data_IF_488520915246
#
_entry.id   IF_488520915246
#
_cell.length_a   1.000
_cell.length_b   1.000
_cell.length_c   1.000
_cell.angle_alpha   90.00
_cell.angle_beta   90.00
_cell.angle_gamma   90.00
#
_symmetry.space_group_name_H-M   'P 1'
#
loop_
_entity.id
_entity.type
_entity.pdbx_description
1 polymer ?
#
# COMPACT_ATOMS: atom_id res chain seq x y z
N UNK A 1 -2.64 -0.28 9.43
CA UNK A 1 -4.48 -0.13 8.47
C UNK A 1 -5.79 -0.79 8.06
N UNK A 2 -6.77 -1.09 8.79
CA UNK A 2 -7.71 -1.49 9.17
C UNK A 2 -8.82 -1.77 7.29
N UNK A 3 -9.18 -2.89 6.73
CA UNK A 3 -10.07 -2.58 5.46
C UNK A 3 -11.72 -1.30 5.50
N UNK A 4 -11.10 -0.84 4.54
CA UNK A 4 -11.64 0.17 4.38
C UNK A 4 -13.60 -0.37 4.10
N UNK A 5 -14.46 0.43 4.93
CA UNK A 5 -15.89 0.21 4.99
C UNK A 5 -16.22 1.57 3.68
N UNK A 6 -17.53 1.28 2.49
CA UNK A 6 -18.01 2.06 1.88
C UNK A 6 -19.43 1.84 1.41
N UNK A 7 -20.16 2.58 0.49
CA UNK A 7 -21.02 2.46 0.00
C UNK A 7 -21.48 1.26 -0.93
N UNK A 8 -20.80 0.70 -1.37
CA UNK A 8 -20.30 -1.05 -2.13
C UNK A 8 -19.81 -1.85 -0.52
N UNK A 9 -19.99 -1.84 0.33
CA UNK A 9 -19.66 -2.38 1.53
C UNK A 9 -18.03 -2.10 1.67
N UNK A 10 -17.62 -3.60 2.29
CA UNK A 10 -16.17 -3.60 3.06
C UNK A 10 -15.06 -4.07 1.45
N UNK A 11 -14.20 -2.91 1.57
CA UNK A 11 -13.19 -3.36 0.46
C UNK A 11 -12.41 -4.43 0.51
N UNK A 12 -12.11 -5.60 -0.37
CA UNK A 12 -11.47 -6.69 0.13
C UNK A 12 -9.44 -6.13 -0.50
N UNK A 13 -9.09 -7.05 -0.29
CA UNK A 13 -8.63 -7.29 1.54
C UNK A 13 -7.97 -5.78 1.61
N UNK A 14 -7.76 -4.42 0.64
CA UNK A 14 -6.97 -3.16 0.69
C UNK A 14 -7.74 -2.35 -0.36
N UNK A 15 -8.00 -0.87 0.20
CA UNK A 15 -8.49 0.13 -0.51
C UNK A 15 -8.26 0.45 -2.07
N UNK A 16 -6.90 -0.11 -1.89
CA UNK A 16 -5.78 0.25 -2.78
C UNK A 16 -6.09 -0.70 -3.72
N UNK A 17 -6.37 -1.53 -3.95
CA UNK A 17 -6.79 -2.70 -4.95
C UNK A 17 -7.54 -2.98 -5.21
N UNK A 18 -8.21 -2.25 -6.26
CA UNK A 18 -9.60 -1.38 -6.75
C UNK A 18 -10.46 -2.83 -7.75
N UNK A 19 -9.10 -4.00 -8.00
CA UNK A 19 -10.31 -5.35 -8.85
C UNK A 19 -10.77 -6.27 -8.03
N UNK A 20 -10.39 -5.98 -6.76
CA UNK A 20 -10.67 -7.23 -5.84
C UNK A 20 -12.08 -7.62 -5.21
N UNK A 21 -12.99 -6.18 -5.30
CA UNK A 21 -14.33 -6.35 -5.06
C UNK A 21 -14.85 -5.74 -3.55
N UNK A 22 -15.72 -6.34 -3.17
CA UNK A 22 -16.16 -5.95 -2.16
C UNK A 22 -17.05 -6.61 -1.38
N UNK A 23 -16.99 -6.77 0.12
CA UNK A 23 -17.69 -7.48 0.71
C UNK A 23 -19.16 -6.83 1.67
N UNK A 24 -19.82 -7.82 1.51
CA UNK A 24 -21.45 -7.25 2.18
C UNK A 24 -21.26 -7.51 3.80
N UNK A 25 -20.53 -7.92 4.41
CA UNK A 25 -20.20 -8.00 5.50
C UNK A 25 -19.10 -8.07 6.48
N UNK A 26 -18.08 -7.35 7.72
CA UNK A 26 -16.82 -7.90 7.79
C UNK A 26 -16.59 -9.12 8.01
N UNK A 27 -17.55 -10.03 8.29
CA UNK A 27 -17.46 -11.54 8.88
C UNK A 27 -16.89 -12.38 7.36
N UNK A 28 -17.42 -11.73 6.24
CA UNK A 28 -17.59 -12.10 4.81
C UNK A 28 -15.95 -11.86 3.97
N UNK A 29 -15.67 -10.30 4.29
CA UNK A 29 -14.31 -9.87 4.37
C UNK A 29 -13.34 -10.98 4.75
N UNK A 30 -13.34 -11.14 6.52
CA UNK A 30 -12.17 -11.82 6.90
C UNK A 30 -12.33 -13.53 6.28
N UNK A 31 -13.64 -14.10 6.31
CA UNK A 31 -13.40 -15.57 5.89
C UNK A 31 -13.43 -16.21 4.39
N UNK A 32 -13.95 -15.01 3.67
CA UNK A 32 -14.05 -15.33 2.47
C UNK A 32 -12.91 -14.85 1.28
N UNK A 33 -12.16 -13.85 2.18
CA UNK A 33 -10.89 -13.32 1.16
C UNK A 33 -9.80 -14.45 0.96
N UNK A 34 -9.07 -14.52 0.08
CA UNK A 34 -7.87 -15.21 -0.20
C UNK A 34 -6.72 -14.82 0.04
N UNK A 35 -6.55 -14.45 1.50
CA UNK A 35 -5.36 -13.86 2.26
C UNK A 35 -3.86 -14.48 2.04
N UNK A 36 -3.67 -15.80 1.54
CA UNK A 36 -2.50 -16.13 1.21
C UNK A 36 -2.21 -15.61 0.35
N UNK A 37 -3.10 -15.05 -0.37
CA UNK A 37 -2.54 -14.47 -1.91
C UNK A 37 -1.79 -12.93 -2.08
N UNK A 38 -1.99 -12.20 -0.86
CA UNK A 38 -2.01 -11.28 -0.58
C UNK A 38 -0.56 -10.96 0.31
N UNK A 39 0.33 -9.52 0.24
CA UNK A 39 1.30 -9.57 1.22
C UNK A 39 2.98 -9.64 -0.04
N UNK A 40 3.72 -9.01 0.91
CA UNK A 40 5.01 -9.00 0.39
C UNK A 40 5.63 -10.30 0.03
N UNK A 41 5.77 -10.09 -1.04
CA UNK A 41 6.48 -11.89 -2.07
C UNK A 41 5.16 -12.83 -2.53
N UNK A 42 4.43 -12.09 -2.25
CA UNK A 42 3.01 -13.04 -2.42
C UNK A 42 2.39 -12.84 -4.08
N UNK A 43 2.06 -10.81 -3.92
CA UNK A 43 1.17 -10.38 -4.95
C UNK A 43 2.21 -8.90 -5.33
N UNK A 44 2.13 -8.45 -6.64
CA UNK A 44 3.12 -7.91 -6.70
C UNK A 44 3.03 -6.05 -6.79
N UNK A 45 1.51 -6.13 -6.60
CA UNK A 45 0.58 -5.02 -6.05
C UNK A 45 0.92 -4.76 -4.58
N UNK A 46 1.66 -5.61 -3.75
CA UNK A 46 2.06 -5.58 -2.21
C UNK A 46 3.19 -5.17 -1.93
N UNK A 47 4.02 -5.79 -3.12
CA UNK A 47 5.43 -5.24 -2.50
C UNK A 47 6.14 -4.42 -2.17
N UNK A 48 5.54 -3.10 -2.69
CA UNK A 48 6.62 -1.58 -2.27
C UNK A 48 5.40 -0.74 -1.42
N UNK A 49 4.28 -1.35 -1.07
CA UNK A 49 3.32 -0.83 -0.47
C UNK A 49 3.53 -0.26 0.95
N UNK A 50 3.47 1.36 1.28
CA UNK A 50 4.11 1.95 2.38
C UNK A 50 2.71 1.97 3.33
N UNK A 51 1.64 1.02 2.49
CA UNK A 51 0.34 1.67 3.46
C UNK A 51 -0.22 -0.18 3.50
N UNK A 52 0.34 -0.97 4.02
CA UNK A 52 -0.07 -2.19 4.20
C UNK A 52 -0.93 -2.32 5.28
N UNK A 53 -2.10 -2.98 4.70
CA UNK A 53 -3.06 -3.44 5.32
C UNK A 53 -2.83 -4.69 6.67
N UNK A 54 -3.22 -4.68 7.46
CA UNK A 54 -2.77 -6.17 8.52
C UNK A 54 -1.46 -6.00 9.67
N UNK A 55 -0.29 -5.32 8.92
CA UNK A 55 1.16 -5.25 10.04
C UNK A 55 0.91 -4.58 11.16
N UNK A 56 -0.30 -3.73 11.98
CA UNK A 56 -0.57 -3.18 12.80
C UNK A 56 -1.50 -4.08 13.40
N UNK A 57 -2.19 -5.20 12.93
CA UNK A 57 -2.66 -5.67 13.49
C UNK A 57 -2.14 -7.25 14.10
N UNK A 58 -1.34 -7.98 13.12
CA UNK A 58 0.03 -8.69 13.11
C UNK A 58 0.86 -7.87 14.79
N UNK A 59 1.27 -7.36 14.34
CA UNK A 59 2.19 -6.23 15.76
C UNK A 59 1.24 -6.11 17.16
N UNK A 60 0.22 -5.97 16.78
CA UNK A 60 -0.61 -6.12 18.59
C UNK A 60 -0.80 -7.79 18.81
N UNK A 61 -0.97 -8.84 17.76
CA UNK A 61 -0.75 -9.59 18.21
C UNK A 61 0.19 -10.38 18.42
N UNK A 62 1.29 -10.08 18.17
CA UNK A 62 2.81 -10.68 18.56
C UNK A 62 2.89 -9.81 20.59
N UNK A 63 2.60 -8.70 19.98
CA UNK A 63 2.64 -7.99 21.30
C UNK A 63 2.00 -8.82 22.38
N UNK A 64 0.94 -8.90 22.47
CA UNK A 64 -0.21 -9.86 23.06
C UNK A 64 0.64 -11.31 23.63
N UNK A 65 1.11 -11.68 22.24
CA UNK A 65 1.24 -13.30 22.56
C UNK A 65 2.80 -13.12 23.23
N UNK A 66 3.64 -12.25 22.78
CA UNK A 66 4.99 -12.07 23.35
C UNK A 66 5.31 -10.49 24.48
N UNK A 67 4.62 -10.65 25.91
CA UNK A 67 4.24 -9.68 26.62
C UNK A 67 5.99 -9.27 27.23
N UNK A 68 6.43 -10.19 27.46
CA UNK A 68 8.22 -9.87 28.05
C UNK A 68 8.76 -8.99 26.72
N UNK A 69 8.65 -9.79 25.31
CA UNK A 69 9.07 -9.03 24.32
C UNK A 69 8.51 -7.58 24.15
N UNK A 70 7.62 -7.08 24.36
CA UNK A 70 6.39 -5.90 23.95
C UNK A 70 7.31 -4.68 25.27
N UNK A 71 7.20 -5.41 26.39
CA UNK A 71 8.02 -4.55 27.46
C UNK A 71 9.02 -4.37 27.49
N UNK A 72 10.10 -4.96 26.92
CA UNK A 72 11.41 -4.38 26.26
C UNK A 72 11.67 -3.44 25.55
N UNK A 73 10.88 -3.57 24.46
CA UNK A 73 10.83 -2.56 23.12
C UNK A 73 10.16 -1.41 23.71
N UNK A 74 9.11 -1.25 24.14
CA UNK A 74 8.87 -0.29 24.91
C UNK A 74 9.95 0.50 25.94
N UNK A 75 10.70 -0.06 26.62
CA UNK A 75 11.74 0.44 27.58
C UNK A 75 13.03 0.78 26.79
N UNK A 76 13.34 -0.31 25.59
CA UNK A 76 14.91 0.43 25.06
C UNK A 76 14.36 0.45 23.65
N UNK A 77 13.24 0.86 23.32
CA UNK A 77 12.71 1.23 21.79
C UNK A 77 13.10 0.10 20.49
N UNK A 78 12.86 0.50 19.63
CA UNK A 78 13.00 -0.22 18.51
C UNK A 78 14.94 -0.23 18.06
N UNK A 79 15.26 -1.57 17.44
CA UNK A 79 16.66 -1.87 17.10
C UNK A 79 16.83 -0.68 15.66
N UNK A 80 18.24 0.08 16.09
CA UNK A 80 18.48 0.96 15.12
C UNK A 80 19.52 1.08 14.17
N UNK A 81 20.44 -0.42 14.63
CA UNK A 81 21.41 -0.46 13.95
C UNK A 81 21.86 -2.07 14.21
N UNK A 82 22.81 -2.27 12.69
CA UNK A 82 22.73 -3.65 12.37
C UNK A 82 22.15 -3.93 11.24
N UNK A 83 22.36 -5.43 10.51
CA UNK A 83 20.98 -6.01 9.79
C UNK A 83 19.93 -5.70 9.53
N UNK A 84 19.08 -5.12 8.82
CA UNK A 84 17.23 -5.45 8.70
C UNK A 84 17.45 -6.69 8.79
N UNK A 85 15.95 -6.96 9.04
CA UNK A 85 15.44 -8.21 8.76
C UNK A 85 15.41 -8.83 7.26
N UNK A 86 15.64 -9.84 7.18
CA UNK A 86 15.91 -10.58 5.21
C UNK A 86 13.99 -10.02 4.99
N UNK A 87 14.55 -9.75 3.74
CA UNK A 87 13.35 -9.40 3.04
C UNK A 87 12.62 -10.73 2.43
N UNK A 88 11.19 -10.93 2.57
CA UNK A 88 10.30 -12.13 2.22
C UNK A 88 11.07 -12.14 0.58
N UNK A 89 10.82 -14.02 0.55
CA UNK A 89 10.88 -14.45 -0.89
C UNK A 89 10.24 -14.13 -1.91
N UNK A 90 10.34 -13.75 -3.15
CA UNK A 90 9.00 -13.59 -4.24
C UNK A 90 8.77 -14.78 -4.41
N UNK A 91 7.48 -14.87 -4.52
CA UNK A 91 6.71 -16.64 -5.28
C UNK A 91 5.89 -16.13 -5.95
N UNK A 92 6.24 -14.75 -6.86
CA UNK A 92 5.44 -14.81 -8.27
C UNK A 92 6.51 -14.50 -9.10
N UNK A 93 6.53 -14.15 -10.13
CA UNK A 93 7.44 -13.98 -11.40
C UNK A 93 6.94 -12.53 -11.49
N UNK A 94 7.96 -11.48 -11.67
CA UNK A 94 7.41 -10.47 -12.27
C UNK A 94 7.66 -10.60 -13.68
N UNK A 95 6.55 -9.85 -14.13
CA UNK A 95 6.46 -9.54 -14.81
C UNK A 95 7.97 -8.46 -16.01
N UNK A 96 8.71 -8.58 -16.85
CA UNK A 96 9.57 -8.03 -17.47
C UNK A 96 8.61 -6.51 -17.14
N UNK A 97 9.57 -5.86 -16.84
CA UNK A 97 9.05 -4.40 -16.47
C UNK A 97 9.12 -3.88 -18.18
N UNK A 98 8.08 -3.78 -18.82
CA UNK A 98 8.12 -3.33 -19.71
C UNK A 98 8.99 -1.92 -20.23
N UNK A 99 9.44 -2.67 -21.32
CA UNK A 99 11.28 -1.48 -21.45
C UNK A 99 10.31 -0.53 -22.27
N UNK A 100 8.81 -0.47 -22.54
CA UNK A 100 8.36 0.49 -22.63
C UNK A 100 8.33 1.40 -21.80
N UNK A 101 9.09 2.37 -21.49
CA UNK A 101 9.13 3.67 -21.48
C UNK A 101 8.13 4.37 -22.33
N UNK A 102 7.62 4.82 -22.62
CA UNK A 102 7.28 5.48 -23.73
C UNK A 102 8.38 6.20 -24.71
N UNK A 103 8.68 6.04 -25.77
CA UNK A 103 9.89 6.45 -26.62
C UNK A 103 10.06 7.84 -26.30
N UNK A 104 11.21 8.17 -25.52
CA UNK A 104 12.27 9.08 -24.76
C UNK A 104 11.19 10.17 -25.10
N UNK A 105 9.64 10.18 -24.66
CA UNK A 105 9.41 11.89 -24.32
C UNK A 105 9.88 13.25 -24.36
N UNK A 106 10.77 13.47 -25.36
CA UNK A 106 11.64 14.36 -24.81
C UNK A 106 10.52 15.96 -24.76
N UNK A 107 10.52 16.22 -24.29
CA UNK A 107 10.10 17.68 -24.32
C UNK A 107 11.11 18.75 -24.14
N UNK A 108 11.57 18.93 -25.28
CA UNK A 108 12.87 19.72 -24.80
C UNK A 108 12.19 20.91 -24.00
N UNK A 109 13.39 21.35 -22.77
CA UNK A 109 12.36 22.82 -21.95
C UNK A 109 12.52 23.64 -22.85
N UNK A 110 12.57 23.92 -23.92
CA UNK A 110 12.26 25.43 -24.22
C UNK A 110 10.76 25.13 -25.48
N UNK A 111 10.70 24.33 -25.54
CA UNK A 111 9.17 23.97 -25.72
C UNK A 111 8.18 23.75 -24.83
N UNK A 112 8.17 23.79 -23.59
CA UNK A 112 7.56 23.52 -22.53
C UNK A 112 7.56 24.81 -21.93
N UNK A 113 6.08 25.96 -23.05
CA UNK A 113 6.06 27.08 -22.51
C UNK A 113 5.22 27.15 -21.23
N UNK A 114 5.74 28.49 -20.53
CA UNK A 114 4.63 28.87 -19.70
C UNK A 114 3.55 29.11 -20.10
N UNK A 115 2.55 28.05 -19.44
CA UNK A 115 1.18 27.97 -19.47
C UNK A 115 0.65 29.04 -19.68
N UNK A 116 0.07 29.63 -20.74
CA UNK A 116 -0.54 31.34 -20.38
C UNK A 116 -2.06 30.68 -19.64
N UNK A 117 -2.16 29.97 -19.06
CA UNK A 117 -3.40 29.43 -17.92
C UNK A 117 -3.31 30.28 -16.71
N UNK A 118 -2.74 31.84 -16.59
CA UNK A 118 -2.92 32.33 -15.45
C UNK A 118 -3.20 33.96 -15.81
N UNK A 119 -4.23 33.89 -17.16
CA UNK A 119 -4.79 34.90 -17.02
C UNK A 119 -6.38 34.63 -18.00
N UNK A 120 -7.03 34.44 -16.90
CA UNK A 120 -8.53 33.58 -17.42
C UNK A 120 -9.21 33.64 -16.62
N UNK A 121 -9.41 33.22 -14.95
CA UNK A 121 -9.72 32.34 -13.53
C UNK A 121 -9.96 33.51 -12.73
N UNK A 122 -10.71 35.03 -13.26
CA UNK A 122 -11.12 35.65 -12.69
C UNK A 122 -12.40 34.87 -11.49
N UNK A 123 -11.82 34.40 -10.55
CA UNK A 123 -13.15 33.95 -9.91
C UNK A 123 -14.25 35.01 -9.16
N UNK A 124 -15.22 35.47 -10.24
CA UNK A 124 -15.98 36.15 -9.98
C UNK A 124 -16.71 36.12 -8.76
N UNK A 125 -16.90 36.51 -7.75
CA UNK A 125 -17.78 36.35 -6.52
C UNK A 125 -19.25 36.47 -7.12
N UNK A 126 -19.65 35.61 -5.89
CA UNK A 126 -21.11 35.43 -5.16
C UNK A 126 -21.28 35.08 -4.32
#
# INVERSE_FOLDING_TARGET
STPTYNIFGWQRPCYLLTGEGYADSFRALMADTEWERYGVGRNPLCNNCMAHCGYEGTAVDDAFAHPLKALWRTLRGPRLTGPMAPELPLLYEEAPLKAQAPAEVRIPLGEVGLAANREGRRVSGA
#
